data_IF_775820153401
#
_entry.id   IF_775820153401
#
_cell.length_a   1.000
_cell.length_b   1.000
_cell.length_c   1.000
_cell.angle_alpha   90.00
_cell.angle_beta   90.00
_cell.angle_gamma   90.00
#
_symmetry.space_group_name_H-M   'P 1'
#
loop_
_entity.id
_entity.type
_entity.pdbx_description
1 polymer ?
#
# COMPACT_ATOMS: atom_id res chain seq x y z
N UNK A 1 11.26 18.00 8.33
CA UNK A 1 12.11 17.02 9.64
C UNK A 1 11.28 17.25 10.63
N UNK A 2 11.21 16.81 11.46
CA UNK A 2 10.43 17.13 13.01
C UNK A 2 11.45 18.18 13.78
N UNK A 3 11.64 19.15 13.95
CA UNK A 3 12.53 19.68 15.16
C UNK A 3 11.46 20.31 16.11
N UNK A 4 12.48 20.78 17.02
CA UNK A 4 11.95 21.87 18.43
C UNK A 4 10.74 20.73 18.79
N UNK A 5 9.71 21.63 19.53
CA UNK A 5 8.94 21.20 20.76
C UNK A 5 7.93 19.97 19.81
N UNK A 6 7.99 19.55 18.83
CA UNK A 6 6.70 19.18 18.18
C UNK A 6 7.41 17.83 18.24
N UNK A 7 8.76 17.26 18.12
CA UNK A 7 9.87 16.45 18.04
C UNK A 7 9.53 15.50 19.30
N UNK A 8 9.76 16.90 20.32
CA UNK A 8 10.00 16.09 21.98
C UNK A 8 8.74 15.76 22.29
N UNK A 9 7.44 16.51 21.81
CA UNK A 9 5.93 15.77 21.31
C UNK A 9 6.05 14.17 21.61
N UNK A 10 6.10 14.18 20.05
CA UNK A 10 6.00 13.04 19.12
C UNK A 10 6.77 11.81 20.29
N UNK A 11 8.52 12.05 20.36
CA UNK A 11 9.02 11.31 21.25
C UNK A 11 8.17 11.04 23.07
N UNK A 12 7.60 11.78 23.50
CA UNK A 12 6.87 11.86 24.47
C UNK A 12 5.72 10.92 24.47
N UNK A 13 4.86 11.07 23.33
CA UNK A 13 4.14 10.28 23.24
C UNK A 13 4.74 8.10 22.72
N UNK A 14 5.76 8.38 22.33
CA UNK A 14 6.28 7.29 21.54
C UNK A 14 6.58 6.54 22.54
N UNK A 15 7.38 7.57 23.70
CA UNK A 15 7.92 6.25 25.27
C UNK A 15 6.18 6.16 25.86
N UNK A 16 5.17 7.14 25.93
CA UNK A 16 3.87 6.62 26.46
C UNK A 16 3.25 5.05 25.80
N UNK A 17 3.38 5.15 24.54
CA UNK A 17 3.03 4.28 23.72
C UNK A 17 4.04 2.84 24.35
N UNK A 18 5.31 2.99 24.12
CA UNK A 18 5.80 1.90 24.59
C UNK A 18 6.11 1.21 25.89
N UNK A 19 5.88 2.48 26.71
CA UNK A 19 4.92 1.43 28.38
C UNK A 19 3.70 0.91 28.21
N UNK A 20 2.99 1.74 27.71
CA UNK A 20 1.77 0.61 27.34
C UNK A 20 1.65 -0.51 26.83
N UNK A 21 2.31 -0.24 25.88
CA UNK A 21 2.69 -1.68 25.24
C UNK A 21 3.60 -2.86 26.10
N UNK A 22 4.25 -2.33 27.19
CA UNK A 22 4.91 -3.86 28.34
C UNK A 22 4.38 -3.81 28.93
N UNK A 23 3.15 -2.94 29.47
CA UNK A 23 1.77 -2.95 30.34
C UNK A 23 0.72 -4.82 29.85
N UNK A 24 0.38 -3.89 28.54
CA UNK A 24 -0.05 -4.69 27.42
C UNK A 24 0.34 -6.29 27.34
N UNK A 25 1.75 -6.11 26.88
CA UNK A 25 2.62 -7.39 27.09
C UNK A 25 2.40 -8.68 28.30
N UNK A 26 2.65 -7.81 29.44
CA UNK A 26 2.37 -8.65 30.62
C UNK A 26 1.20 -9.15 30.84
N UNK A 27 0.11 -8.46 30.56
CA UNK A 27 -1.03 -8.88 30.43
C UNK A 27 -1.57 -10.00 29.31
N UNK A 28 -1.14 -10.07 28.03
CA UNK A 28 -1.80 -10.49 27.33
C UNK A 28 -0.81 -12.27 26.94
N UNK A 29 0.08 -12.08 27.84
CA UNK A 29 1.20 -13.25 27.60
C UNK A 29 0.12 -14.39 28.47
N UNK A 30 -0.41 -14.63 29.49
CA UNK A 30 -1.02 -15.35 30.21
C UNK A 30 -2.45 -15.63 29.44
N UNK A 31 -2.93 -14.86 28.79
CA UNK A 31 -4.16 -15.16 27.57
C UNK A 31 -3.69 -16.02 26.38
N UNK A 32 -2.57 -15.39 26.28
CA UNK A 32 -2.17 -16.50 24.90
C UNK A 32 -1.51 -18.03 25.01
N UNK A 33 -0.99 -17.92 26.72
CA UNK A 33 -0.61 -19.21 26.95
C UNK A 33 -1.73 -20.23 27.15
N UNK A 34 -2.62 -19.68 27.96
CA UNK A 34 -4.09 -20.57 27.93
C UNK A 34 -5.24 -20.61 26.55
N UNK A 35 -4.93 -19.73 25.85
CA UNK A 35 -5.05 -20.52 24.69
C UNK A 35 -4.22 -21.51 23.93
N UNK A 36 -3.24 -21.32 23.77
CA UNK A 36 -1.96 -22.45 23.15
C UNK A 36 -2.54 -23.42 24.09
N UNK A 37 -2.55 -23.90 25.67
CA UNK A 37 -2.59 -24.81 25.93
C UNK A 37 -4.26 -25.46 25.90
N UNK A 38 -5.36 -24.65 25.39
CA UNK A 38 -6.70 -25.28 25.03
C UNK A 38 -6.52 -25.53 23.10
N UNK A 39 -5.92 -24.78 22.66
CA UNK A 39 -5.29 -25.51 21.36
C UNK A 39 -4.89 -27.14 21.48
N UNK A 40 -3.94 -26.81 22.09
CA UNK A 40 -3.07 -28.28 22.66
C UNK A 40 -3.95 -29.77 23.17
N UNK A 41 -4.70 -29.15 23.75
CA UNK A 41 -5.57 -29.84 24.69
C UNK A 41 -6.79 -30.30 23.66
N UNK A 42 -6.70 -29.39 22.46
CA UNK A 42 -7.77 -29.79 21.58
C UNK A 42 -7.54 -30.38 20.36
N UNK A 43 -6.26 -30.22 20.13
CA UNK A 43 -5.14 -31.23 19.02
C UNK A 43 -5.08 -32.49 19.79
N UNK A 44 -4.46 -32.46 20.87
CA UNK A 44 -4.60 -33.74 21.61
C UNK A 44 -6.10 -35.09 21.81
N UNK A 45 -6.94 -34.49 22.02
CA UNK A 45 -8.56 -34.22 21.68
C UNK A 45 -8.08 -35.39 20.58
N UNK A 46 -8.49 -34.70 19.75
CA UNK A 46 -8.34 -35.42 17.88
C UNK A 46 -7.92 -36.11 17.74
N UNK A 47 -6.91 -36.25 17.75
CA UNK A 47 -5.61 -37.41 17.83
C UNK A 47 -6.02 -38.61 18.50
N UNK A 48 -6.40 -38.62 19.87
CA UNK A 48 -7.12 -39.72 20.60
C UNK A 48 -8.50 -39.91 19.47
N UNK A 49 -9.20 -39.30 19.68
CA UNK A 49 -10.17 -39.76 18.53
C UNK A 49 -9.90 -40.61 17.10
N UNK A 50 -9.15 -39.82 16.55
CA UNK A 50 -8.78 -40.57 15.21
C UNK A 50 -8.40 -42.03 15.44
N UNK A 51 -7.43 -41.81 16.27
CA UNK A 51 -6.41 -43.26 16.91
C UNK A 51 -7.67 -43.91 17.65
N UNK A 52 -9.02 -43.77 18.16
CA UNK A 52 -9.70 -44.50 18.61
C UNK A 52 -10.77 -45.17 17.34
N UNK A 53 -11.02 -44.13 16.35
CA UNK A 53 -11.89 -44.73 15.16
C UNK A 53 -11.54 -45.41 14.16
N UNK A 54 -9.59 -45.62 14.28
CA UNK A 54 -8.98 -46.56 13.57
C UNK A 54 -8.60 -47.62 14.36
N UNK A 55 -8.77 -47.67 15.76
CA UNK A 55 -9.27 -49.46 16.63
C UNK A 55 -10.09 -49.67 16.31
N UNK A 56 -11.10 -48.78 15.94
CA UNK A 56 -13.15 -49.51 16.25
C UNK A 56 -12.90 -50.07 14.51
N UNK A 57 -12.75 -49.60 13.29
CA UNK A 57 -12.39 -50.15 11.84
C UNK A 57 -11.81 -51.35 11.94
N UNK A 58 -10.74 -51.70 13.08
CA UNK A 58 -10.08 -53.04 12.78
C UNK A 58 -10.45 -54.17 13.36
N UNK A 59 -11.86 -53.70 13.90
CA UNK A 59 -12.68 -54.92 14.76
C UNK A 59 -13.88 -55.20 13.61
N UNK A 60 -13.75 -54.98 12.46
CA UNK A 60 -14.97 -55.97 11.62
C UNK A 60 -14.49 -55.65 9.95
N UNK A 61 -14.13 -56.70 9.50
CA UNK A 61 -14.70 -57.29 8.17
C UNK A 61 -13.61 -58.17 7.91
N UNK A 62 -14.31 -59.46 8.00
CA UNK A 62 -14.01 -60.93 7.34
C UNK A 62 -14.82 -61.05 6.48
N UNK A 63 -14.58 -60.76 5.34
CA UNK A 63 -14.85 -61.74 3.91
C UNK A 63 -14.96 -60.94 2.94
N UNK A 64 -14.16 -61.28 1.81
CA UNK A 64 -14.22 -61.79 0.42
C UNK A 64 -14.53 -60.50 -0.41
N UNK A 65 -14.31 -60.17 -1.66
CA UNK A 65 -13.90 -60.36 -3.11
C UNK A 65 -13.40 -59.69 -4.01
N UNK A 66 -12.93 -60.15 -4.57
CA UNK A 66 -12.38 -59.63 -6.41
C UNK A 66 -13.27 -58.74 -6.95
N UNK A 67 -12.62 -57.54 -7.54
CA UNK A 67 -12.63 -57.66 -9.10
C UNK A 67 -12.06 -56.16 -9.57
N UNK A 68 -11.87 -56.07 -10.76
CA UNK A 68 -11.10 -55.17 -11.73
C UNK A 68 -11.56 -53.55 -11.77
N UNK A 69 -10.77 -52.79 -11.46
CA UNK A 69 -10.37 -51.72 -12.95
C UNK A 69 -10.02 -50.55 -12.72
N UNK A 70 -8.78 -49.79 -13.32
CA UNK A 70 -8.72 -48.30 -13.93
C UNK A 70 -9.31 -47.09 -13.13
N UNK A 71 -8.37 -46.51 -12.87
CA UNK A 71 -8.33 -44.71 -12.78
C UNK A 71 -7.74 -44.08 -12.10
N UNK A 72 -6.68 -42.73 -12.78
CA UNK A 72 -6.43 -41.81 -12.02
C UNK A 72 -5.18 -41.70 -11.33
N UNK A 73 -3.77 -41.22 -11.55
CA UNK A 73 -2.65 -40.98 -11.16
C UNK A 73 -2.83 -39.59 -10.02
N UNK A 74 -2.91 -39.37 -8.91
CA UNK A 74 -2.93 -38.69 -7.95
C UNK A 74 -1.31 -38.32 -7.64
N UNK A 75 -0.57 -37.22 -7.54
CA UNK A 75 0.57 -36.67 -7.49
C UNK A 75 0.68 -36.62 -6.20
N UNK A 76 -0.21 -36.34 -4.88
CA UNK A 76 -0.21 -35.67 -3.28
C UNK A 76 0.17 -36.66 -2.66
N UNK A 77 0.01 -37.99 -2.34
CA UNK A 77 0.47 -38.98 -1.73
C UNK A 77 1.70 -39.08 -1.38
N UNK A 78 2.66 -38.37 -0.92
CA UNK A 78 4.08 -38.90 -0.16
C UNK A 78 4.69 -38.21 0.17
N UNK A 79 4.84 -37.85 1.48
CA UNK A 79 5.86 -37.43 2.68
C UNK A 79 4.69 -37.33 3.82
N UNK A 80 4.38 -37.96 4.38
CA UNK A 80 3.99 -38.15 5.93
C UNK A 80 5.72 -38.90 6.43
N UNK A 81 6.90 -37.69 6.30
CA UNK A 81 8.22 -38.08 7.73
C UNK A 81 7.46 -37.56 9.22
N UNK A 82 6.75 -39.05 9.93
CA UNK A 82 6.47 -39.21 11.12
C UNK A 82 7.71 -38.61 11.98
N UNK A 83 8.24 -37.57 12.12
CA UNK A 83 9.40 -37.17 12.86
C UNK A 83 8.51 -36.46 14.42
N UNK A 84 8.95 -37.09 15.28
CA UNK A 84 8.52 -36.27 16.78
C UNK A 84 9.56 -34.41 17.05
N UNK A 85 9.01 -33.65 17.66
CA UNK A 85 9.14 -32.44 17.99
C UNK A 85 9.46 -31.21 16.56
N UNK A 86 9.36 -30.46 15.75
CA UNK A 86 9.03 -29.04 16.44
C UNK A 86 7.49 -28.47 16.40
N UNK A 87 7.02 -28.08 17.08
CA UNK A 87 5.41 -27.43 17.63
C UNK A 87 5.27 -26.55 16.87
N UNK A 88 4.62 -26.67 15.53
CA UNK A 88 4.17 -24.53 14.78
C UNK A 88 3.04 -24.17 15.66
N UNK A 89 3.19 -22.84 16.43
CA UNK A 89 2.18 -21.97 16.95
C UNK A 89 1.46 -21.95 15.82
N UNK A 90 1.40 -21.85 15.02
CA UNK A 90 -0.22 -21.43 14.01
C UNK A 90 -0.73 -22.49 13.92
N UNK A 91 0.03 -24.18 13.81
CA UNK A 91 -1.09 -24.82 13.22
C UNK A 91 -1.98 -25.23 15.09
N UNK A 92 -1.52 -24.77 16.13
CA UNK A 92 -1.90 -24.81 17.19
C UNK A 92 -3.04 -23.79 17.56
N UNK A 93 -3.18 -22.83 17.05
CA UNK A 93 -3.79 -21.40 17.07
C UNK A 93 -5.23 -22.36 16.16
N UNK A 94 -4.88 -22.74 14.70
CA UNK A 94 -6.10 -23.23 13.93
C UNK A 94 -7.12 -24.81 15.01
N UNK A 95 -5.97 -24.83 15.53
CA UNK A 95 -7.00 -26.39 16.25
C UNK A 95 -7.90 -25.72 17.56
N UNK A 96 -7.64 -24.28 17.86
CA UNK A 96 -8.85 -23.93 18.76
C UNK A 96 -10.17 -24.13 18.18
N UNK A 97 -11.64 -24.23 19.12
CA UNK A 97 -12.88 -23.53 18.82
C UNK A 97 -13.08 -22.28 18.57
N UNK A 98 -13.84 -21.95 17.31
CA UNK A 98 -14.49 -21.24 16.98
C UNK A 98 -14.85 -20.00 18.31
N UNK A 99 -15.63 -20.09 19.08
CA UNK A 99 -16.23 -19.48 20.01
C UNK A 99 -15.35 -18.93 20.93
N UNK A 100 -14.45 -20.17 21.45
CA UNK A 100 -13.24 -19.86 22.51
C UNK A 100 -12.18 -18.78 21.70
N UNK A 101 -11.58 -19.14 20.27
CA UNK A 101 -10.67 -18.22 19.81
C UNK A 101 -11.59 -17.12 19.61
N UNK A 102 -12.62 -16.33 19.36
CA UNK A 102 -13.80 -15.25 19.19
C UNK A 102 -13.53 -14.50 20.41
N UNK A 103 -13.34 -15.15 21.74
CA UNK A 103 -13.41 -14.38 23.04
C UNK A 103 -12.07 -14.30 23.07
N UNK A 104 -10.97 -14.60 22.52
CA UNK A 104 -9.89 -14.63 23.20
C UNK A 104 -8.91 -13.34 22.74
N UNK A 105 -9.56 -13.17 21.05
CA UNK A 105 -9.68 -12.46 20.36
C UNK A 105 -9.96 -10.68 20.68
N UNK A 106 -11.75 -11.08 21.23
CA UNK A 106 -12.36 -9.86 21.47
C UNK A 106 -11.29 -9.69 22.33
N UNK A 107 -10.83 -10.30 23.90
CA UNK A 107 -9.64 -9.76 24.66
C UNK A 107 -8.65 -8.79 24.78
N UNK A 108 -7.80 -9.96 23.42
CA UNK A 108 -6.61 -9.10 23.09
C UNK A 108 -7.24 -7.62 22.75
N UNK A 109 -8.39 -7.73 21.69
CA UNK A 109 -8.85 -5.95 20.93
C UNK A 109 -8.88 -5.20 22.26
N UNK A 110 -9.49 -5.35 22.95
CA UNK A 110 -9.70 -4.20 24.95
C UNK A 110 -8.43 -4.09 25.09
N UNK A 111 -7.69 -5.35 24.98
CA UNK A 111 -6.53 -5.02 26.37
C UNK A 111 -5.55 -4.11 25.11
N UNK A 112 -5.60 -4.21 24.03
CA UNK A 112 -4.66 -3.48 22.78
C UNK A 112 -5.75 -1.81 22.76
N UNK A 113 -6.39 -1.92 23.00
CA UNK A 113 -7.69 -0.76 22.68
C UNK A 113 -7.19 0.82 23.10
N UNK A 114 -6.79 1.14 24.20
CA UNK A 114 -5.79 2.37 24.52
C UNK A 114 -4.73 2.59 23.68
N UNK A 115 -4.05 1.58 23.54
CA UNK A 115 -2.68 1.56 22.65
C UNK A 115 -3.06 2.37 21.39
N UNK A 116 -4.73 1.40 20.57
CA UNK A 116 -4.78 2.22 19.33
C UNK A 116 -5.45 3.21 19.87
N UNK A 117 -6.08 4.09 20.54
CA UNK A 117 -6.38 5.12 20.87
C UNK A 117 -5.35 6.09 20.66
N UNK A 118 -4.13 5.92 21.70
CA UNK A 118 -2.77 6.83 22.01
C UNK A 118 -2.29 7.14 20.30
N UNK A 119 -2.51 5.78 19.28
CA UNK A 119 -1.85 5.67 18.10
C UNK A 119 -2.48 6.55 17.08
N UNK A 120 -3.67 6.70 17.16
CA UNK A 120 -4.74 7.35 16.36
C UNK A 120 -4.50 9.07 17.00
N UNK A 121 -4.44 9.37 18.11
CA UNK A 121 -4.03 10.74 18.46
C UNK A 121 -3.33 11.12 17.93
N UNK A 122 -1.85 10.26 17.87
CA UNK A 122 -0.57 10.66 17.19
C UNK A 122 -1.03 10.59 15.68
N UNK A 123 -1.04 9.96 15.30
CA UNK A 123 -0.85 10.01 14.36
C UNK A 123 -2.06 10.96 13.12
N UNK A 124 -3.35 11.37 14.24
CA UNK A 124 -3.80 12.08 13.61
C UNK A 124 -3.51 13.81 13.87
N UNK A 125 -2.89 14.10 15.03
CA UNK A 125 -2.74 15.10 15.35
C UNK A 125 -1.04 15.81 15.66
N UNK A 126 0.09 14.71 15.40
CA UNK A 126 1.44 14.91 16.09
C UNK A 126 2.39 14.70 14.89
N UNK A 127 1.74 13.27 13.81
CA UNK A 127 3.00 12.81 12.95
C UNK A 127 2.85 13.32 11.96
N UNK A 128 3.44 13.59 11.02
CA UNK A 128 4.10 14.62 9.77
C UNK A 128 3.19 15.85 9.68
N UNK A 129 2.66 16.05 10.78
CA UNK A 129 1.84 17.16 10.49
C UNK A 129 2.41 18.64 9.59
N UNK A 130 3.70 19.11 9.27
CA UNK A 130 3.62 19.62 7.86
C UNK A 130 3.59 19.54 6.72
N UNK A 131 4.14 18.03 6.63
CA UNK A 131 4.17 17.15 5.38
C UNK A 131 2.19 16.98 4.78
N UNK A 132 1.86 16.61 6.26
CA UNK A 132 0.15 16.66 6.23
C UNK A 132 -0.70 17.59 5.42
N UNK A 133 -0.40 18.90 6.17
CA UNK A 133 -0.61 20.30 6.18
C UNK A 133 -0.76 20.38 4.34
N UNK A 134 0.90 20.21 3.93
CA UNK A 134 1.35 20.94 2.90
C UNK A 134 1.14 20.00 1.89
N UNK A 135 1.01 18.95 1.69
CA UNK A 135 0.97 17.95 0.53
C UNK A 135 -0.52 17.28 0.40
N UNK A 136 -1.64 17.31 1.34
CA UNK A 136 -2.83 17.13 1.16
C UNK A 136 -3.53 18.25 -0.13
N UNK A 137 -3.00 19.49 -0.28
CA UNK A 137 -3.57 20.16 -1.37
C UNK A 137 -3.47 19.82 -2.63
N UNK A 138 -1.81 19.53 -2.95
CA UNK A 138 -0.94 18.72 -4.25
C UNK A 138 -1.53 16.93 -4.02
N UNK A 139 -2.20 16.31 -3.10
CA UNK A 139 -2.51 15.29 -3.59
C UNK A 139 -3.87 15.18 -3.73
N UNK A 140 -4.83 16.23 -3.29
CA UNK A 140 -6.25 16.74 -4.12
C UNK A 140 -5.91 16.84 -5.26
N UNK A 141 -5.07 17.93 -6.03
CA UNK A 141 -5.55 18.40 -7.19
C UNK A 141 -4.68 17.26 -8.23
N UNK A 142 -3.43 17.07 -7.85
CA UNK A 142 -2.96 15.79 -8.88
C UNK A 142 -3.73 15.13 -9.62
N UNK A 143 -5.20 14.75 -9.11
CA UNK A 143 -5.77 13.57 -9.24
C UNK A 143 -6.20 14.29 -10.77
N UNK A 144 -6.10 15.73 -11.53
CA UNK A 144 -6.45 16.02 -12.32
C UNK A 144 -5.50 15.55 -13.48
N UNK A 145 -4.02 15.56 -13.01
CA UNK A 145 -2.94 14.82 -13.60
C UNK A 145 -2.54 13.37 -14.07
N UNK A 146 -3.02 13.00 -12.74
CA UNK A 146 -2.94 11.35 -12.41
C UNK A 146 -4.24 10.27 -12.08
N UNK A 147 -5.10 11.02 -12.31
CA UNK A 147 -5.94 10.07 -11.86
C UNK A 147 -6.60 9.53 -12.79
N UNK A 148 -6.75 7.53 -12.41
CA UNK A 148 -7.00 6.81 -13.56
C UNK A 148 -8.13 6.63 -14.37
N UNK A 149 -9.60 7.54 -13.90
CA UNK A 149 -10.79 7.20 -14.64
C UNK A 149 -11.45 6.76 -14.11
N UNK A 150 -12.77 6.22 -13.91
CA UNK A 150 -13.83 5.50 -13.42
C UNK A 150 -15.25 6.06 -13.91
N UNK A 151 -15.53 4.48 -14.13
CA UNK A 151 -17.25 4.76 -14.63
C UNK A 151 -18.03 4.47 -13.77
N UNK A 152 -18.90 4.82 -12.95
CA UNK A 152 -19.93 4.78 -12.09
C UNK A 152 -20.79 4.02 -12.14
N UNK A 153 -21.65 3.24 -11.41
CA UNK A 153 -22.89 2.82 -11.66
C UNK A 153 -24.01 3.32 -12.29
N UNK A 154 -23.71 4.83 -12.11
CA UNK A 154 -25.00 5.51 -12.35
C UNK A 154 -24.15 6.16 -13.85
N UNK A 155 -23.30 5.81 -14.55
CA UNK A 155 -23.13 6.28 -15.85
C UNK A 155 -21.48 7.18 -15.83
N UNK A 156 -21.98 7.75 -14.20
CA UNK A 156 -20.76 9.03 -14.27
C UNK A 156 -19.21 8.84 -14.20
N UNK A 157 -18.70 9.52 -14.91
CA UNK A 157 -17.08 9.62 -14.79
C UNK A 157 -16.64 10.50 -14.22
N UNK A 158 -15.51 10.26 -13.43
CA UNK A 158 -15.14 10.90 -12.59
C UNK A 158 -13.36 10.55 -12.65
N UNK A 159 -12.52 11.19 -12.31
CA UNK A 159 -11.46 11.17 -11.85
C UNK A 159 -10.23 10.09 -11.72
N UNK A 160 -10.95 9.86 -10.21
CA UNK A 160 -10.58 8.50 -9.21
C UNK A 160 -11.46 8.27 -8.22
N UNK A 161 -12.02 7.09 -8.61
CA UNK A 161 -13.10 5.60 -7.81
C UNK A 161 -12.76 6.18 -6.13
N UNK A 162 -10.84 5.74 -6.24
CA UNK A 162 -10.37 6.12 -4.94
C UNK A 162 -10.25 7.10 -3.79
N UNK A 163 -10.38 8.07 -4.55
CA UNK A 163 -10.32 9.64 -4.15
C UNK A 163 -12.14 9.43 -3.50
N UNK A 164 -12.65 8.96 -4.26
CA UNK A 164 -14.53 8.95 -4.00
C UNK A 164 -14.28 7.98 -2.61
N UNK A 165 -13.48 6.89 -2.55
CA UNK A 165 -13.21 6.02 -1.17
C UNK A 165 -12.78 6.93 0.04
N UNK A 166 -12.01 7.75 -0.24
CA UNK A 166 -11.25 8.60 1.15
C UNK A 166 -12.57 8.57 2.13
N UNK A 167 -12.26 8.80 3.25
CA UNK A 167 -13.13 9.40 4.39
C UNK A 167 -12.36 10.01 5.36
N UNK A 168 -11.10 10.58 5.44
CA UNK A 168 -10.22 10.81 6.39
C UNK A 168 -8.87 11.66 6.18
N UNK A 169 -8.23 12.31 6.61
CA UNK A 169 -6.90 12.78 6.82
C UNK A 169 -5.64 11.94 6.57
N UNK A 170 -5.86 11.24 7.86
CA UNK A 170 -4.72 10.97 8.27
C UNK A 170 -5.53 9.45 9.23
N UNK A 171 -5.25 8.14 9.08
CA UNK A 171 -6.19 7.29 10.61
C UNK A 171 -4.64 6.13 9.86
N UNK A 172 -5.46 5.03 10.55
CA UNK A 172 -4.90 3.77 10.59
C UNK A 172 -4.74 3.01 9.46
N UNK A 173 -6.41 3.20 8.53
CA UNK A 173 -6.50 3.29 7.52
C UNK A 173 -7.18 1.30 7.45
N UNK A 174 -7.49 0.75 8.50
CA UNK A 174 -7.69 -1.02 8.69
C UNK A 174 -7.93 -1.31 10.07
N UNK A 175 -8.39 -0.48 10.62
CA UNK A 175 -8.74 -0.83 12.02
C UNK A 175 -9.97 -0.22 12.54
N UNK A 176 -10.85 0.21 11.53
CA UNK A 176 -12.51 0.56 11.74
C UNK A 176 -13.13 0.53 10.39
N UNK A 177 -12.07 0.20 9.41
CA UNK A 177 -12.62 0.20 8.06
C UNK A 177 -12.27 1.74 7.47
N UNK A 178 -11.83 3.09 8.09
CA UNK A 178 -11.43 3.79 7.54
C UNK A 178 -10.58 4.34 6.11
N UNK A 179 -10.34 5.10 5.77
CA UNK A 179 -9.59 4.90 4.03
C UNK A 179 -8.90 6.74 4.30
N UNK A 180 -7.99 6.45 4.74
CA UNK A 180 -7.50 7.69 4.80
C UNK A 180 -6.29 8.11 4.10
N UNK A 181 -6.01 9.64 3.91
CA UNK A 181 -5.15 10.31 2.97
C UNK A 181 -3.57 9.55 3.24
N UNK A 182 -3.52 9.68 4.55
CA UNK A 182 -1.91 9.33 5.23
C UNK A 182 -2.58 8.53 5.96
N UNK A 183 -1.94 7.11 5.77
CA UNK A 183 -1.92 6.22 6.48
C UNK A 183 -0.71 5.27 7.15
N UNK A 184 -1.50 5.18 8.41
CA UNK A 184 -0.87 4.99 9.64
C UNK A 184 -0.66 3.20 10.26
N UNK A 185 -1.74 2.40 9.46
CA UNK A 185 -1.51 1.02 9.70
C UNK A 185 -0.60 0.15 10.01
N UNK A 186 0.84 0.62 9.16
CA UNK A 186 1.84 -0.34 9.78
C UNK A 186 2.50 0.21 11.11
N UNK A 187 2.59 1.18 11.63
CA UNK A 187 2.18 1.37 13.03
C UNK A 187 1.49 0.66 13.83
N UNK A 188 0.20 0.05 13.69
CA UNK A 188 -0.81 -0.26 14.41
C UNK A 188 -0.02 -1.90 14.17
N UNK A 189 1.00 -2.65 13.31
CA UNK A 189 0.85 -3.87 13.16
C UNK A 189 2.59 -3.99 14.28
N UNK A 190 3.33 -2.58 14.34
CA UNK A 190 4.23 -2.75 15.14
C UNK A 190 3.98 -2.92 16.53
N UNK A 191 2.42 -1.81 16.88
CA UNK A 191 2.36 -2.18 18.55
C UNK A 191 1.13 -3.04 19.23
N UNK A 192 0.76 -4.00 17.72
CA UNK A 192 -0.31 -4.89 18.49
C UNK A 192 0.05 -6.31 17.42
N UNK A 193 0.50 -6.18 16.87
CA UNK A 193 1.49 -7.61 15.54
C UNK A 193 2.27 -8.29 16.02
N UNK A 194 3.30 -7.24 15.87
CA UNK A 194 4.58 -7.78 16.26
C UNK A 194 4.98 -7.92 17.57
N UNK A 195 4.29 -7.39 18.35
CA UNK A 195 4.73 -7.31 20.36
C UNK A 195 4.81 -8.35 20.81
N UNK A 196 4.01 -9.47 20.19
CA UNK A 196 4.25 -10.72 20.89
C UNK A 196 5.76 -11.66 20.93
N UNK A 197 6.48 -10.65 19.78
CA UNK A 197 7.83 -11.09 19.31
C UNK A 197 9.19 -10.55 20.28
N UNK A 198 8.59 -9.07 20.11
CA UNK A 198 9.99 -8.43 20.29
C UNK A 198 9.81 -7.10 20.99
N UNK A 199 9.91 -6.55 22.00
CA UNK A 199 9.65 -4.74 22.07
C UNK A 199 11.21 -4.32 21.22
N UNK A 200 11.51 -4.68 20.69
CA UNK A 200 12.77 -4.35 19.44
C UNK A 200 12.13 -3.72 18.52
N UNK A 201 10.68 -3.92 18.37
CA UNK A 201 9.57 -3.67 16.73
C UNK A 201 9.64 -1.98 17.32
N UNK A 202 9.30 -1.99 18.12
CA UNK A 202 8.95 -0.18 18.67
C UNK A 202 9.59 0.41 18.61
N UNK A 203 11.51 0.14 18.68
CA UNK A 203 12.63 0.90 18.41
C UNK A 203 12.69 1.34 17.08
N UNK A 204 12.05 1.08 15.71
CA UNK A 204 11.76 1.55 14.58
C UNK A 204 11.40 3.45 15.13
N UNK A 205 9.87 3.36 16.36
CA UNK A 205 9.42 4.33 15.69
C UNK A 205 10.56 5.99 16.09
N UNK A 206 11.92 5.38 16.95
CA UNK A 206 12.57 6.26 17.49
C UNK A 206 13.85 6.60 16.46
N UNK A 207 13.35 5.60 15.04
CA UNK A 207 14.81 6.01 14.24
C UNK A 207 14.50 7.65 13.47
N UNK A 208 15.78 7.84 12.99
CA UNK A 208 15.94 9.28 12.54
C UNK A 208 14.58 9.25 11.11
N UNK A 209 14.44 8.23 10.64
CA UNK A 209 13.49 7.95 9.11
C UNK A 209 12.50 7.16 9.50
N UNK A 210 11.35 7.78 8.95
CA UNK A 210 10.07 7.31 9.10
C UNK A 210 9.35 7.07 7.95
N UNK A 211 8.66 6.10 7.60
CA UNK A 211 7.75 6.02 6.57
C UNK A 211 6.57 6.74 6.32
N UNK A 212 6.29 7.43 5.83
CA UNK A 212 4.79 8.33 5.16
C UNK A 212 4.63 7.57 4.06
N UNK A 213 3.24 6.85 4.80
CA UNK A 213 2.58 6.24 3.56
C UNK A 213 1.40 6.54 3.04
N UNK A 214 0.95 7.12 1.73
CA UNK A 214 0.08 7.77 1.03
C UNK A 214 -0.58 7.07 0.51
N UNK A 215 -2.30 6.89 1.41
CA UNK A 215 -2.87 6.34 0.52
C UNK A 215 -4.09 6.63 -0.45
N UNK A 216 -3.96 8.39 -0.87
CA UNK A 216 -4.84 8.58 -2.25
C UNK A 216 -3.75 8.76 -3.27
N UNK A 217 -3.67 7.49 -3.92
CA UNK A 217 -3.34 7.50 -5.20
C UNK A 217 -3.71 6.48 -6.13
N UNK A 218 -4.16 6.52 -7.35
CA UNK A 218 -4.70 5.43 -8.57
C UNK A 218 -3.03 4.58 -8.86
N UNK A 219 -3.84 3.47 -9.89
CA UNK A 219 -2.61 2.74 -10.42
C UNK A 219 -3.06 3.67 -12.07
N UNK A 220 -1.77 3.60 -12.49
CA UNK A 220 -1.65 4.48 -13.41
C UNK A 220 -1.20 3.42 -14.63
N UNK A 221 -1.61 3.48 -16.36
CA UNK A 221 -1.03 2.61 -17.12
C UNK A 221 0.50 3.59 -17.86
N UNK A 222 -0.29 5.05 -17.34
CA UNK A 222 0.75 5.69 -18.62
C UNK A 222 2.08 5.89 -17.67
N UNK A 223 3.26 6.32 -18.62
CA UNK A 223 4.32 6.40 -17.67
C UNK A 223 4.45 7.61 -17.42
N UNK A 224 4.02 8.30 -17.89
CA UNK A 224 4.08 10.18 -17.68
C UNK A 224 3.51 10.54 -16.42
N UNK A 225 2.08 9.59 -16.36
CA UNK A 225 1.16 10.36 -15.41
C UNK A 225 1.96 9.37 -13.94
N UNK A 226 2.27 7.63 -14.41
CA UNK A 226 3.04 7.59 -12.89
C UNK A 226 4.21 8.04 -12.60
N UNK A 227 4.96 8.46 -13.26
CA UNK A 227 6.35 9.38 -13.26
C UNK A 227 5.93 11.01 -12.29
N UNK A 228 5.07 11.54 -12.88
CA UNK A 228 4.68 13.08 -12.27
C UNK A 228 4.25 12.68 -10.53
N UNK A 229 2.93 11.67 -10.64
CA UNK A 229 3.05 11.03 -9.50
C UNK A 229 3.60 11.09 -8.41
N UNK A 230 4.89 10.18 -8.82
CA UNK A 230 5.95 9.76 -7.60
C UNK A 230 6.88 11.12 -7.34
N UNK A 231 7.26 11.97 -8.71
CA UNK A 231 8.24 12.74 -8.74
C UNK A 231 8.01 14.42 -8.19
N UNK A 232 6.80 14.79 -8.60
CA UNK A 232 6.39 15.97 -8.05
C UNK A 232 5.93 16.01 -6.54
N UNK A 233 5.36 14.64 -5.95
CA UNK A 233 5.39 14.27 -4.69
C UNK A 233 6.98 14.46 -3.48
N UNK A 234 7.57 13.66 -4.13
CA UNK A 234 9.53 13.99 -4.00
C UNK A 234 9.59 15.25 -3.61
N UNK A 235 9.87 16.16 -4.47
CA UNK A 235 10.18 17.45 -4.71
C UNK A 235 9.53 18.06 -3.79
N UNK A 236 8.32 18.09 -4.25
CA UNK A 236 7.37 19.06 -2.57
C UNK A 236 8.06 18.28 -1.51
N UNK A 237 8.33 16.66 -0.94
CA UNK A 237 8.66 16.65 0.24
C UNK A 237 9.69 17.47 0.55
N UNK A 238 11.12 17.55 -0.05
CA UNK A 238 12.54 18.34 -0.23
C UNK A 238 11.82 19.78 0.16
N UNK A 239 11.12 19.99 -0.46
CA UNK A 239 10.35 21.57 -0.24
C UNK A 239 10.29 22.01 1.86
N UNK A 240 9.24 21.42 1.74
CA UNK A 240 8.62 20.54 2.90
C UNK A 240 9.96 20.90 3.90
N UNK A 241 10.75 19.66 3.74
CA UNK A 241 11.84 19.50 4.76
C UNK A 241 12.74 21.32 5.07
N UNK A 242 12.99 21.07 3.67
CA UNK A 242 13.55 22.78 3.56
C UNK A 242 13.30 24.01 4.31
N UNK A 243 11.56 23.59 4.54
CA UNK A 243 11.15 24.79 5.30
C UNK A 243 10.29 26.02 4.24
N UNK A 244 10.59 25.85 2.74
CA UNK A 244 9.97 26.41 1.39
C UNK A 244 8.38 25.78 1.63
N UNK A 245 7.95 26.42 2.10
CA UNK A 245 6.54 26.19 2.19
C UNK A 245 5.71 27.40 2.71
N UNK A 246 5.76 28.95 1.87
CA UNK A 246 5.32 29.88 2.38
C UNK A 246 4.15 30.10 1.73
N UNK A 247 4.46 29.47 -0.13
CA UNK A 247 3.81 29.35 -0.99
C UNK A 247 2.37 28.48 -1.41
N UNK A 248 2.60 27.12 -0.63
CA UNK A 248 2.12 26.00 -0.87
C UNK A 248 0.49 26.12 -0.07
N UNK A 249 -0.18 26.32 -1.09
CA UNK A 249 -1.84 26.11 -0.59
C UNK A 249 -1.84 24.95 0.63
N UNK A 250 -3.30 25.52 1.55
CA UNK A 250 -3.54 24.99 1.84
C UNK A 250 -5.20 24.43 2.03
N UNK A 251 -5.68 23.19 2.29
CA UNK A 251 -7.05 23.08 1.92
C UNK A 251 -8.09 23.42 3.17
N UNK A 252 -8.84 23.87 3.11
CA UNK A 252 -9.93 23.93 4.62
C UNK A 252 -10.62 22.75 4.55
N UNK A 253 -10.72 22.55 3.88
CA UNK A 253 -11.84 21.21 3.81
C UNK A 253 -11.80 19.75 3.06
N UNK A 254 -10.48 19.34 3.99
CA UNK A 254 -9.67 18.40 2.87
C UNK A 254 -10.16 17.29 2.27
N UNK A 255 -11.47 16.51 3.09
CA UNK A 255 -11.97 15.73 2.30
C UNK A 255 -13.14 15.91 1.46
N UNK A 256 -13.69 16.35 1.60
CA UNK A 256 -14.88 17.49 0.88
C UNK A 256 -14.35 18.10 -0.04
N UNK A 257 -13.01 18.58 -0.42
CA UNK A 257 -12.42 19.02 -1.57
C UNK A 257 -11.78 18.12 -2.65
N UNK A 258 -11.19 16.70 -1.76
CA UNK A 258 -11.07 15.73 -2.55
C UNK A 258 -11.84 15.37 -3.42
N UNK A 259 -13.26 14.87 -2.59
CA UNK A 259 -14.22 14.88 -3.44
C UNK A 259 -14.94 15.54 -4.61
N UNK A 260 -14.66 16.78 -4.36
CA UNK A 260 -15.17 17.56 -5.39
C UNK A 260 -14.43 17.40 -6.75
N UNK A 261 -13.44 17.79 -6.03
CA UNK A 261 -12.22 17.25 -7.34
C UNK A 261 -12.38 15.76 -8.18
N UNK A 262 -12.30 15.05 -7.44
CA UNK A 262 -12.28 13.54 -7.83
C UNK A 262 -13.74 13.38 -8.77
N UNK A 263 -14.76 13.79 -8.55
CA UNK A 263 -15.91 14.25 -9.29
C UNK A 263 -15.81 15.05 -10.78
N UNK A 264 -15.27 16.00 -10.62
CA UNK A 264 -15.39 16.91 -11.46
C UNK A 264 -14.00 16.58 -12.56
N UNK A 265 -14.23 15.45 -13.52
CA UNK A 265 -13.17 15.58 -15.02
C UNK A 265 -13.40 17.03 -15.77
N UNK A 266 -14.12 17.73 -15.71
CA UNK A 266 -14.29 18.66 -16.67
C UNK A 266 -13.26 19.58 -16.19
N UNK A 267 -12.26 19.67 -14.90
CA UNK A 267 -11.56 20.88 -14.31
C UNK A 267 -12.06 22.22 -13.83
N UNK A 268 -13.83 22.59 -13.91
CA UNK A 268 -14.15 23.35 -13.71
C UNK A 268 -14.04 23.99 -12.13
N UNK A 269 -14.27 22.75 -11.34
CA UNK A 269 -14.54 23.08 -9.86
C UNK A 269 -13.58 23.70 -8.65
N UNK A 270 -14.09 24.73 -8.00
CA UNK A 270 -12.92 25.26 -7.11
C UNK A 270 -13.10 24.56 -5.97
N UNK A 271 -12.01 24.52 -5.20
CA UNK A 271 -12.37 24.38 -3.82
C UNK A 271 -11.65 25.62 -2.67
N UNK A 272 -11.93 25.35 -1.55
CA UNK A 272 -11.78 26.88 -0.42
C UNK A 272 -10.26 25.96 0.22
N UNK A 273 -9.58 26.92 -0.41
CA UNK A 273 -8.02 27.15 0.49
C UNK A 273 -7.39 28.23 0.93
N UNK A 274 -6.86 28.39 1.65
CA UNK A 274 -5.35 29.75 2.75
C UNK A 274 -5.57 30.89 1.14
N UNK A 275 -5.56 30.14 -0.23
CA UNK A 275 -5.20 31.14 -0.75
C UNK A 275 -6.71 31.72 -1.82
N UNK A 276 -7.76 31.68 -1.15
CA UNK A 276 -8.91 31.32 -1.46
C UNK A 276 -9.49 30.18 -2.48
N UNK A 277 -10.63 30.55 -2.85
CA UNK A 277 -10.95 28.95 -4.20
C UNK A 277 -10.04 29.28 -5.23
N UNK A 278 -9.87 27.79 -5.54
CA UNK A 278 -8.52 26.94 -6.36
C UNK A 278 -9.03 26.21 -6.86
N UNK A 279 -9.00 26.31 -8.30
CA UNK A 279 -9.13 24.91 -8.69
C UNK A 279 -8.10 23.73 -9.00
N UNK A 280 -8.08 22.84 -9.07
CA UNK A 280 -7.00 21.48 -8.99
C UNK A 280 -5.67 22.24 -10.22
N UNK A 281 -6.15 22.80 -10.88
CA UNK A 281 -4.97 23.33 -12.18
C UNK A 281 -4.78 24.35 -11.59
N UNK A 282 -5.34 25.41 -10.85
CA UNK A 282 -4.35 26.32 -10.34
C UNK A 282 -3.77 26.06 -9.04
N UNK A 283 -4.48 25.50 -8.25
CA UNK A 283 -3.67 24.70 -7.21
C UNK A 283 -2.04 24.05 -7.69
N UNK A 284 -2.11 22.87 -8.53
CA UNK A 284 -1.30 22.58 -9.36
C UNK A 284 0.16 23.61 -9.94
N UNK A 285 -0.92 24.86 -10.20
CA UNK A 285 0.42 25.53 -10.70
C UNK A 285 0.91 26.38 -9.41
N UNK A 286 0.51 26.32 -8.91
CA UNK A 286 0.83 27.20 -7.57
C UNK A 286 2.48 26.35 -7.07
N UNK A 287 2.12 24.84 -6.83
CA UNK A 287 2.85 24.03 -6.03
C UNK A 287 3.97 23.96 -7.25
N UNK A 288 3.63 23.75 -8.50
CA UNK A 288 4.45 24.35 -9.70
C UNK A 288 5.90 24.95 -9.72
N UNK A 289 5.04 26.47 -9.48
CA UNK A 289 5.80 27.64 -9.68
C UNK A 289 6.47 27.52 -8.46
N UNK A 290 6.33 27.07 -7.19
CA UNK A 290 7.23 27.54 -5.70
C UNK A 290 8.54 26.37 -6.21
N UNK A 291 7.88 25.13 -6.91
CA UNK A 291 9.03 24.10 -6.86
C UNK A 291 10.24 24.39 -7.49
N UNK A 292 10.09 24.97 -9.24
CA UNK A 292 10.63 25.82 -10.08
C UNK A 292 11.34 26.69 -9.44
N UNK A 293 11.24 27.52 -8.24
CA UNK A 293 11.52 28.44 -7.46
C UNK A 293 12.60 28.14 -6.28
N UNK A 294 12.49 26.98 -5.59
CA UNK A 294 12.99 25.99 -4.97
C UNK A 294 14.84 25.56 -5.80
N UNK A 295 13.91 25.07 -7.01
CA UNK A 295 15.15 24.11 -7.65
C UNK A 295 16.02 25.60 -8.15
N UNK A 296 15.62 26.28 -8.57
CA UNK A 296 16.66 27.49 -8.97
C UNK A 296 17.47 28.13 -8.04
N UNK A 297 17.00 28.11 -6.59
CA UNK A 297 17.94 28.00 -5.37
C UNK A 297 18.66 27.21 -5.35
N UNK A 298 18.79 26.05 -5.81
CA UNK A 298 19.45 24.56 -4.81
C UNK A 298 20.42 24.17 -5.82
N UNK A 299 21.52 24.24 -4.99
CA UNK A 299 23.07 23.62 -5.69
C UNK A 299 22.70 22.70 -6.43
N UNK A 300 23.76 22.77 -7.67
CA UNK A 300 23.98 21.33 -8.43
C UNK A 300 23.89 20.21 -7.94
N UNK A 301 24.91 19.91 -6.36
CA UNK A 301 25.30 18.68 -6.25
C UNK A 301 24.11 18.47 -5.73
N UNK A 302 22.20 19.10 -5.29
CA UNK A 302 21.31 18.53 -4.50
C UNK A 302 20.46 18.41 -5.55
N UNK A 303 20.36 18.74 -7.23
CA UNK A 303 19.70 19.04 -7.94
C UNK A 303 18.74 17.53 -8.90
N UNK A 304 19.54 15.94 -8.43
CA UNK A 304 19.41 15.01 -8.89
C UNK A 304 18.52 15.47 -10.25
N UNK A 305 17.35 14.67 -10.10
CA UNK A 305 16.21 14.48 -11.61
C UNK A 305 15.45 15.64 -11.87
N UNK A 306 15.41 16.61 -10.51
CA UNK A 306 14.67 18.08 -10.32
C UNK A 306 14.57 18.63 -11.44
N UNK A 307 14.51 18.80 -12.64
CA UNK A 307 14.69 19.50 -13.90
C UNK A 307 13.90 18.56 -14.75
N UNK A 308 14.40 17.35 -14.72
CA UNK A 308 13.07 16.50 -15.21
C UNK A 308 11.66 16.43 -14.57
N UNK A 309 12.28 16.21 -13.55
CA UNK A 309 10.63 16.36 -12.30
C UNK A 309 9.92 17.51 -13.22
N UNK A 310 10.15 18.42 -13.09
CA UNK A 310 10.00 20.05 -13.51
C UNK A 310 9.18 19.97 -14.93
N UNK A 311 9.95 19.60 -16.04
CA UNK A 311 9.66 19.58 -16.92
C UNK A 311 8.50 18.55 -17.73
N UNK A 312 8.87 17.51 -16.75
CA UNK A 312 7.11 16.23 -17.21
C UNK A 312 6.24 16.84 -16.74
N UNK A 313 5.97 17.44 -15.46
CA UNK A 313 5.08 18.23 -14.19
C UNK A 313 4.70 19.67 -15.36
N UNK A 314 5.44 20.36 -15.92
CA UNK A 314 4.51 21.47 -16.45
C UNK A 314 4.11 20.81 -17.79
N UNK A 315 4.39 19.65 -18.59
CA UNK A 315 4.26 19.48 -19.89
C UNK A 315 2.86 18.98 -19.54
N UNK A 316 2.54 18.04 -18.47
CA UNK A 316 1.13 17.25 -17.88
C UNK A 316 0.24 18.50 -17.48
N UNK A 317 0.53 19.52 -16.99
CA UNK A 317 -0.13 21.03 -16.69
C UNK A 317 -0.26 21.92 -17.94
N UNK A 318 -0.02 21.91 -19.13
CA UNK A 318 -0.24 22.67 -20.37
C UNK A 318 -0.98 21.15 -20.65
N UNK A 319 -0.97 20.30 -21.02
CA UNK A 319 -1.93 19.58 -21.50
C UNK A 319 -3.42 19.73 -20.85
N UNK A 320 -3.51 19.41 -19.77
CA UNK A 320 -5.09 19.66 -18.88
C UNK A 320 -5.19 21.19 -19.66
N UNK A 321 -4.22 22.05 -19.31
CA UNK A 321 -4.47 23.78 -19.37
C UNK A 321 -5.17 23.49 -20.53
N UNK A 322 -4.87 23.41 -21.82
CA UNK A 322 -5.12 23.14 -22.87
C UNK A 322 -6.94 22.51 -23.25
N UNK A 323 -6.87 21.25 -22.72
CA UNK A 323 -8.26 20.60 -22.29
C UNK A 323 -9.26 21.46 -21.89
N UNK A 324 -8.76 22.22 -20.62
CA UNK A 324 -9.68 23.17 -20.02
C UNK A 324 -10.18 24.45 -20.56
N UNK A 325 -9.13 24.50 -21.51
CA UNK A 325 -9.98 25.87 -22.38
C UNK A 325 -10.85 25.03 -23.60
N UNK A 326 -10.62 24.04 -24.12
CA UNK A 326 -11.39 23.72 -25.09
C UNK A 326 -11.43 21.68 -24.93
N UNK A 327 -11.89 21.70 -25.11
CA UNK A 327 -12.38 20.29 -24.26
C UNK A 327 -12.50 19.22 -25.73
N UNK A 328 -12.10 19.59 -26.81
CA UNK A 328 -12.14 19.03 -28.04
C UNK A 328 -10.40 18.81 -28.18
N UNK A 329 -9.58 19.16 -27.46
CA UNK A 329 -8.06 19.43 -27.38
C UNK A 329 -7.70 18.59 -26.55
N UNK A 330 -7.57 17.05 -26.95
CA UNK A 330 -7.64 15.98 -25.95
C UNK A 330 -6.28 15.26 -26.62
N UNK A 331 -5.86 14.94 -27.84
CA UNK A 331 -4.84 14.59 -28.57
C UNK A 331 -3.62 14.35 -28.01
N UNK A 332 -3.06 15.12 -26.96
CA UNK A 332 -1.70 15.34 -26.36
C UNK A 332 -1.84 14.21 -24.98
N UNK A 333 -2.69 14.39 -24.51
CA UNK A 333 -3.26 13.40 -23.14
C UNK A 333 -3.56 12.43 -23.79
N UNK A 334 -3.69 11.41 -24.91
CA UNK A 334 -3.99 9.79 -25.19
C UNK A 334 -2.70 9.34 -24.62
N UNK A 335 -2.78 8.25 -24.17
CA UNK A 335 -1.39 7.57 -23.86
C UNK A 335 -0.48 8.38 -22.75
N UNK A 336 -0.66 9.16 -22.36
CA UNK A 336 -0.21 10.54 -21.25
C UNK A 336 -0.98 10.65 -19.78
N UNK A 337 -2.05 10.51 -19.85
CA UNK A 337 -2.61 10.57 -18.98
C UNK A 337 -4.06 9.81 -18.95
N UNK A 338 -4.25 9.12 -17.79
CA UNK A 338 -4.95 7.73 -18.09
C UNK A 338 -6.76 7.88 -17.89
N UNK A 339 -6.81 8.97 -17.51
CA UNK A 339 -8.52 9.24 -17.59
C UNK A 339 -8.87 9.57 -18.77
N UNK A 340 -8.29 11.01 -19.14
CA UNK A 340 -8.70 11.94 -20.57
C UNK A 340 -8.45 10.15 -21.47
N UNK A 341 -7.01 9.70 -21.71
CA UNK A 341 -6.78 8.22 -22.42
C UNK A 341 -8.22 7.37 -22.84
N UNK A 342 -8.64 7.02 -21.42
CA UNK A 342 -9.76 6.09 -21.01
C UNK A 342 -10.92 6.64 -21.48
N UNK A 343 -11.26 7.98 -21.03
CA UNK A 343 -12.71 9.19 -21.79
C UNK A 343 -12.88 9.26 -23.00
N UNK A 344 -11.98 8.91 -24.06
CA UNK A 344 -11.85 9.34 -25.44
C UNK A 344 -12.09 7.98 -25.89
N UNK A 345 -11.54 6.75 -25.23
CA UNK A 345 -12.07 5.25 -25.94
C UNK A 345 -13.63 4.79 -25.36
N UNK A 346 -14.09 5.68 -24.28
CA UNK A 346 -15.37 5.50 -23.93
C UNK A 346 -16.09 6.34 -24.60
N UNK A 347 -16.17 7.89 -24.92
CA UNK A 347 -16.47 8.64 -25.81
C UNK A 347 -16.63 7.94 -27.45
N UNK A 348 -15.73 7.58 -28.00
CA UNK A 348 -15.71 6.77 -29.35
C UNK A 348 -16.88 5.62 -29.39
N UNK A 349 -17.38 5.11 -28.36
CA UNK A 349 -18.28 4.06 -28.30
C UNK A 349 -19.49 5.19 -29.00
N UNK A 350 -19.83 6.36 -29.00
CA UNK A 350 -21.14 7.29 -28.67
C UNK A 350 -22.02 7.53 -27.93
N UNK A 351 -23.03 8.31 -27.82
CA UNK A 351 -23.84 8.54 -26.95
C UNK A 351 -25.04 7.72 -26.32
N UNK A 352 -25.05 6.22 -27.47
CA UNK A 352 -26.20 5.58 -27.55
C UNK A 352 -25.42 4.15 -27.06
N UNK A 353 -24.18 4.40 -26.76
CA UNK A 353 -23.73 2.81 -26.41
C UNK A 353 -23.99 2.53 -24.47
N UNK A 354 -24.29 1.54 -24.57
CA UNK A 354 -25.30 0.83 -23.09
C UNK A 354 -23.78 1.01 -22.26
N UNK A 355 -24.53 1.46 -20.91
CA UNK A 355 -23.44 1.07 -19.63
C UNK A 355 -22.59 0.15 -19.48
N UNK A 356 -22.71 -1.49 -20.17
CA UNK A 356 -22.26 -2.33 -20.11
C UNK A 356 -21.13 -2.21 -21.01
N UNK A 357 -21.23 -1.59 -22.08
CA UNK A 357 -20.27 -1.79 -23.01
C UNK A 357 -18.85 -0.42 -22.85
N UNK A 358 -19.66 0.79 -21.83
CA UNK A 358 -19.13 1.78 -21.19
C UNK A 358 -17.90 1.31 -20.18
N UNK A 359 -18.45 0.31 -19.50
CA UNK A 359 -17.72 -0.27 -18.32
C UNK A 359 -16.52 -1.31 -18.54
N UNK A 360 -16.63 -2.04 -20.27
CA UNK A 360 -16.29 -2.99 -20.38
C UNK A 360 -14.68 -2.32 -20.84
N UNK A 361 -14.80 -1.34 -21.15
CA UNK A 361 -13.41 -0.02 -21.65
C UNK A 361 -12.93 0.12 -20.32
N UNK A 362 -13.72 0.73 -19.22
CA UNK A 362 -13.03 1.14 -18.02
C UNK A 362 -11.91 0.56 -17.15
N UNK A 363 -12.62 -1.30 -17.61
CA UNK A 363 -12.03 -2.48 -17.20
C UNK A 363 -11.05 -3.15 -17.98
N UNK A 364 -11.26 -2.63 -19.10
CA UNK A 364 -10.28 -3.38 -19.93
C UNK A 364 -9.06 -2.88 -20.81
N UNK A 365 -9.20 -1.24 -20.08
CA UNK A 365 -8.16 -0.18 -19.72
C UNK A 365 -6.94 -1.02 -18.98
N UNK A 366 -7.12 -1.03 -18.02
CA UNK A 366 -6.43 -1.63 -16.99
C UNK A 366 -5.88 -2.87 -17.05
N UNK A 367 -5.80 -3.93 -18.54
CA UNK A 367 -5.38 -4.94 -18.51
C UNK A 367 -4.14 -5.13 -19.10
N UNK A 368 -3.40 -5.45 -18.16
CA UNK A 368 -1.96 -6.27 -18.48
C UNK A 368 -1.74 -7.43 -19.43
N UNK A 369 -2.06 -7.60 -20.25
CA UNK A 369 -2.24 -8.73 -21.45
C UNK A 369 -2.22 -7.82 -22.31
N UNK A 370 -1.24 -8.50 -23.68
CA UNK A 370 -1.47 -8.28 -24.86
C UNK A 370 -2.72 -7.05 -25.69
N UNK A 371 -4.16 -8.05 -24.95
CA UNK A 371 -5.28 -7.46 -25.27
C UNK A 371 -5.76 -6.32 -24.93
N UNK A 372 -5.12 -5.81 -23.76
CA UNK A 372 -5.72 -4.76 -22.87
C UNK A 372 -5.67 -3.52 -23.52
N UNK A 373 -6.48 -2.53 -23.53
CA UNK A 373 -6.86 -1.36 -24.21
C UNK A 373 -5.71 0.02 -24.49
N UNK A 374 -4.98 0.54 -23.34
CA UNK A 374 -3.79 1.06 -22.93
C UNK A 374 -3.08 -0.17 -23.80
N UNK A 375 -2.40 -1.19 -23.77
CA UNK A 375 -1.38 -2.18 -24.36
C UNK A 375 -1.37 -1.79 -25.96
N UNK A 376 -2.62 -1.92 -26.30
CA UNK A 376 -3.17 -1.53 -27.69
C UNK A 376 -2.81 -0.46 -28.26
N UNK A 377 -3.49 0.96 -28.00
CA UNK A 377 -3.15 2.30 -27.90
C UNK A 377 -1.55 2.62 -27.87
N UNK A 378 -0.85 2.39 -27.16
CA UNK A 378 0.54 2.53 -26.58
C UNK A 378 0.84 1.87 -28.06
N UNK A 379 0.79 0.87 -28.45
CA UNK A 379 1.52 0.61 -29.55
C UNK A 379 1.39 1.13 -30.45
N UNK A 380 0.50 2.05 -30.87
CA UNK A 380 -0.21 2.87 -32.29
C UNK A 380 0.91 4.73 -32.01
N UNK A 381 0.64 4.43 -30.77
CA UNK A 381 1.60 5.88 -29.55
C UNK A 381 3.09 5.79 -29.43
N UNK A 382 3.86 5.09 -30.16
CA UNK A 382 5.03 4.80 -29.79
C UNK A 382 5.93 5.95 -28.46
N UNK A 383 5.47 7.15 -28.84
CA UNK A 383 5.81 8.21 -28.48
C UNK A 383 5.62 9.32 -27.04
N UNK A 384 4.38 8.08 -26.54
CA UNK A 384 3.70 8.44 -25.28
C UNK A 384 4.58 7.36 -24.33
N UNK A 385 5.10 6.23 -24.75
CA UNK A 385 6.27 5.43 -23.77
C UNK A 385 7.64 6.32 -23.36
N UNK A 386 7.73 6.98 -22.22
CA UNK A 386 8.73 7.56 -21.28
C UNK A 386 9.81 6.38 -21.08
N UNK A 387 9.60 4.81 -20.61
CA UNK A 387 10.28 4.10 -20.26
C UNK A 387 10.82 2.77 -21.13
N UNK A 388 11.75 2.89 -21.82
CA UNK A 388 12.24 1.98 -22.26
C UNK A 388 12.49 0.40 -21.87
N UNK A 389 11.49 -0.35 -22.71
CA UNK A 389 11.18 -1.51 -22.63
C UNK A 389 12.32 -2.96 -21.92
N UNK A 390 13.71 -2.20 -22.74
CA UNK A 390 14.76 -2.95 -21.81
C UNK A 390 15.28 -3.16 -21.05
N UNK A 391 15.00 -1.69 -19.97
CA UNK A 391 15.17 -1.42 -19.06
C UNK A 391 13.86 -2.21 -17.85
N UNK A 392 12.80 -2.36 -18.10
CA UNK A 392 12.06 -3.02 -17.70
C UNK A 392 12.11 -4.22 -17.62
N UNK A 393 12.61 -5.05 -18.49
CA UNK A 393 13.00 -6.46 -18.51
C UNK A 393 14.19 -6.71 -17.59
N UNK A 394 15.18 -5.94 -17.77
CA UNK A 394 16.17 -5.83 -16.47
C UNK A 394 15.93 -5.58 -15.52
N UNK A 395 14.81 -5.01 -14.90
CA UNK A 395 14.31 -4.81 -13.70
C UNK A 395 13.49 -5.87 -13.01
N UNK A 396 13.19 -6.34 -14.14
CA UNK A 396 12.12 -7.96 -13.38
C UNK A 396 13.30 -8.66 -13.24
N UNK A 397 13.99 -9.26 -13.17
CA UNK A 397 15.38 -9.65 -12.62
C UNK A 397 16.73 -9.25 -11.65
N UNK A 398 16.70 -7.67 -11.81
CA UNK A 398 17.43 -7.21 -11.48
C UNK A 398 17.06 -6.42 -10.18
N UNK A 399 17.30 -6.13 -9.12
CA UNK A 399 17.28 -5.41 -7.96
C UNK A 399 17.80 -4.06 -8.25
N UNK A 400 17.23 -2.61 -7.45
CA UNK A 400 18.03 -1.48 -7.98
C UNK A 400 19.50 -1.66 -7.14
N UNK A 401 20.48 -1.18 -7.50
CA UNK A 401 21.75 -0.42 -7.04
C UNK A 401 22.22 -0.06 -6.07
N UNK A 402 22.75 0.28 -5.05
CA UNK A 402 22.69 1.08 -3.78
C UNK A 402 21.51 0.87 -3.00
N UNK A 403 20.60 -0.22 -2.90
CA UNK A 403 19.31 -0.54 -2.36
C UNK A 403 19.12 -1.77 -1.18
N UNK A 404 19.22 -1.54 -0.29
CA UNK A 404 18.68 -2.76 0.49
C UNK A 404 18.43 -4.16 -0.36
N UNK A 405 17.46 -3.79 -1.42
CA UNK A 405 16.86 -5.00 -2.51
C UNK A 405 18.19 -5.73 -3.01
N UNK A 406 19.26 -5.16 -3.30
CA UNK A 406 19.90 -5.91 -4.04
C UNK A 406 20.47 -6.61 -3.46
N UNK A 407 21.07 -6.63 -1.63
CA UNK A 407 20.81 -7.05 -0.85
C UNK A 407 20.58 -8.36 -0.55
N UNK A 408 19.01 -8.06 -0.11
CA UNK A 408 17.90 -9.42 -0.19
C UNK A 408 17.48 -9.87 -1.40
N UNK A 409 17.64 -9.33 -2.85
CA UNK A 409 17.50 -10.25 -4.37
C UNK A 409 18.55 -11.19 -4.56
N UNK A 410 20.06 -10.66 -4.03
CA UNK A 410 21.20 -11.64 -3.85
C UNK A 410 21.01 -12.82 -3.14
N UNK A 411 20.72 -12.82 -1.86
CA UNK A 411 20.56 -13.84 -0.71
C UNK A 411 19.31 -14.66 -1.39
N UNK A 412 18.14 -13.57 -1.66
CA UNK A 412 17.13 -14.87 -2.33
C UNK A 412 17.38 -15.54 -3.51
N UNK A 413 18.70 -15.67 -4.04
CA UNK A 413 18.89 -16.07 -5.67
C UNK A 413 19.96 -17.40 -4.74
N UNK A 414 21.03 -17.02 -4.02
CA UNK A 414 22.02 -17.75 -3.83
C UNK A 414 21.27 -19.01 -2.79
N UNK A 415 20.12 -18.87 -2.50
CA UNK A 415 19.40 -19.52 -1.12
C UNK A 415 18.39 -20.50 -1.92
N UNK A 416 18.23 -19.99 -3.12
CA UNK A 416 16.48 -20.08 -4.04
C UNK A 416 16.53 -22.25 -4.25
N UNK A 417 18.04 -22.55 -4.71
CA UNK A 417 18.37 -24.00 -4.83
C UNK A 417 18.83 -24.72 -3.65
N UNK A 418 18.87 -24.06 -2.16
CA UNK A 418 19.58 -25.16 -1.07
C UNK A 418 18.69 -25.66 -0.35
N UNK A 419 18.93 -27.15 0.66
CA UNK A 419 18.55 -27.51 1.40
C UNK A 419 18.19 -26.49 2.66
N UNK A 420 18.73 -25.09 2.68
CA UNK A 420 18.69 -24.06 3.90
C UNK A 420 17.03 -23.42 3.89
N UNK A 421 16.72 -23.49 4.76
CA UNK A 421 15.43 -22.75 4.88
C UNK A 421 15.31 -20.81 5.54
N UNK A 422 15.01 -20.80 3.41
CA UNK A 422 15.09 -18.85 4.02
C UNK A 422 13.37 -17.92 4.08
N UNK A 423 13.93 -17.20 5.67
CA UNK A 423 12.57 -16.39 5.33
C UNK A 423 13.30 -14.76 5.51
N UNK A 424 12.85 -14.04 4.50
CA UNK A 424 12.57 -12.57 4.26
C UNK A 424 11.70 -11.79 4.55
N UNK A 425 12.63 -10.40 5.17
CA UNK A 425 11.23 -9.07 5.07
C UNK A 425 12.50 -8.24 4.29
N UNK A 426 11.77 -6.90 4.68
CA UNK A 426 12.05 -5.91 4.00
C UNK A 426 13.40 -5.49 4.22
N UNK A 427 14.01 -5.59 5.81
CA UNK A 427 15.21 -5.54 6.91
C UNK A 427 16.36 -6.27 7.12
N UNK A 428 15.66 -7.27 6.81
CA UNK A 428 16.85 -8.51 6.96
C UNK A 428 16.22 -10.16 6.72
N UNK A 429 17.18 -10.52 6.55
CA UNK A 429 16.89 -12.78 6.14
C UNK A 429 17.02 -13.48 7.55
N UNK A 430 16.54 -14.21 7.60
CA UNK A 430 17.16 -15.63 8.43
C UNK A 430 17.07 -16.49 7.62
N UNK A 431 18.29 -17.40 7.76
CA UNK A 431 18.61 -18.69 7.37
C UNK A 431 19.09 -19.50 7.88
N UNK A 432 18.28 -20.81 7.79
CA UNK A 432 18.50 -22.22 8.70
C UNK A 432 17.57 -22.44 9.19
N UNK A 433 18.05 -23.55 9.84
CA UNK A 433 16.93 -24.31 10.82
C UNK A 433 17.13 -24.55 12.53
N UNK A 434 16.29 -24.42 13.21
CA UNK A 434 16.15 -24.30 14.67
C UNK A 434 17.30 -23.58 15.61
N UNK A 435 18.15 -23.48 16.16
CA UNK A 435 19.01 -23.03 16.72
C UNK A 435 20.60 -22.62 16.24
N UNK A 436 20.31 -22.77 14.59
CA UNK A 436 21.62 -22.31 14.12
C UNK A 436 21.18 -21.02 12.81
N UNK A 437 19.83 -20.93 13.01
CA UNK A 437 19.62 -19.53 12.23
C UNK A 437 20.10 -18.37 12.59
N UNK A 438 21.00 -17.87 11.54
CA UNK A 438 21.49 -17.15 11.22
C UNK A 438 20.35 -15.75 10.77
N UNK A 439 20.78 -14.17 11.17
CA UNK A 439 19.98 -13.03 10.66
C UNK A 439 20.94 -12.34 10.16
N UNK A 440 20.56 -12.33 8.87
CA UNK A 440 21.58 -11.47 8.32
C UNK A 440 20.52 -9.91 7.75
N UNK A 441 21.23 -8.82 8.39
CA UNK A 441 20.56 -7.79 8.12
C UNK A 441 21.04 -6.70 6.48
N UNK A 442 19.43 -6.31 6.15
CA UNK A 442 19.96 -5.35 4.71
C UNK A 442 20.43 -4.01 4.38
N UNK A 443 20.56 -3.88 6.39
CA UNK A 443 21.24 -2.44 6.13
C UNK A 443 22.50 -1.93 5.44
N UNK A 444 22.60 -0.90 4.94
CA UNK A 444 24.12 -0.29 4.16
C UNK A 444 24.59 -0.11 5.05
#
# INVERSE_FOLDING_TARGET
MATGIWLVIYRLFVCLLWMMQVISLVVSVPLLWLMLSIGWIAQRRSRLRSATADADDHGSNDHSSSDHSSGEFDPEAMDEDDSPTERDPQTTFDAVPPPVAWFFVAALRWIHFPIVLVLRFVARHIAFRPQRRYLTALLASRLALCGSGSLDYEGRYRLSSKAMAIDTIADMGSFSGERPVFVYGHWLSHYCAKTFLSLASTRVMFAQRQRLQIGLSDSNMADHAEYVKFASVSLVLDMIEAGVVADLPVLKNGVASIHRIASDWNLVSSVPTSHGELSALEIQNKYFKAAKQFVAGTSNQWLGESETVLQRWESLITVLAAFRRDHTETSEAVGRVDWMTKQQLIDALGDKAEWTEKKKIDLRYHELSADGYFQQLVRAKPEAIFVKQQNVDRRRRSPPSGSPAARRGWIIREFAGGDEVLHTDWAYAMIGHGRKRKRVNFDL
#
